data_IF_468802681026
#
_entry.id   IF_468802681026
#
_cell.length_a   1.000
_cell.length_b   1.000
_cell.length_c   1.000
_cell.angle_alpha   90.00
_cell.angle_beta   90.00
_cell.angle_gamma   90.00
#
_symmetry.space_group_name_H-M   'P 1'
#
loop_
_entity.id
_entity.type
_entity.pdbx_description
1 polymer ?
#
# COMPACT_ATOMS: atom_id res chain seq x y z
N UNK A 1 19.71 -11.47 -4.00
CA UNK A 1 18.54 -10.15 -4.08
C UNK A 1 19.71 -9.14 -3.98
N UNK A 2 18.50 -7.64 -4.44
CA UNK A 2 19.11 -6.30 -4.20
C UNK A 2 18.34 -6.37 -2.51
N UNK A 3 19.23 -4.98 -1.59
CA UNK A 3 18.45 -4.41 -0.77
C UNK A 3 17.25 -4.18 -0.74
N UNK A 4 17.30 -3.70 -1.67
CA UNK A 4 15.70 -2.79 -2.21
C UNK A 4 14.96 -3.90 -2.27
N UNK A 5 15.09 -4.92 -2.79
CA UNK A 5 13.82 -6.09 -3.17
C UNK A 5 13.52 -6.68 -1.79
N UNK A 6 14.38 -6.47 -1.20
CA UNK A 6 14.56 -7.38 0.66
C UNK A 6 13.73 -6.52 1.21
N UNK A 7 13.37 -4.90 1.21
CA UNK A 7 12.77 -3.67 1.76
C UNK A 7 11.50 -4.15 1.49
N UNK A 8 11.26 -3.94 -0.46
CA UNK A 8 9.93 -4.34 -0.63
C UNK A 8 9.21 -5.18 -0.25
N UNK A 9 9.93 -6.68 0.05
CA UNK A 9 8.96 -7.84 0.60
C UNK A 9 8.63 -7.49 2.31
N UNK A 10 9.44 -7.32 2.81
CA UNK A 10 9.30 -6.38 4.21
C UNK A 10 7.90 -5.61 4.25
N UNK A 11 7.70 -4.48 3.41
CA UNK A 11 6.47 -3.99 3.34
C UNK A 11 5.68 -4.39 2.85
N UNK A 12 5.45 -5.53 2.20
CA UNK A 12 4.61 -6.68 1.54
C UNK A 12 4.00 -7.48 2.53
N UNK A 13 4.92 -7.84 3.69
CA UNK A 13 4.57 -8.65 4.49
C UNK A 13 3.85 -7.75 5.87
N UNK A 14 4.66 -6.59 6.12
CA UNK A 14 3.86 -5.60 7.20
C UNK A 14 2.46 -5.06 6.58
N UNK A 15 2.19 -4.49 5.28
CA UNK A 15 1.16 -4.36 4.63
C UNK A 15 -0.01 -5.28 4.72
N UNK A 16 0.43 -6.69 4.17
CA UNK A 16 -0.84 -7.73 4.06
C UNK A 16 -1.08 -8.21 5.63
N UNK A 17 0.31 -7.95 6.83
CA UNK A 17 -0.33 -8.45 8.28
C UNK A 17 -1.63 -7.23 8.40
N UNK A 18 -1.00 -5.86 8.24
CA UNK A 18 -1.62 -5.22 8.80
C UNK A 18 -3.34 -5.02 8.20
N UNK A 19 -3.66 -5.43 6.74
CA UNK A 19 -4.76 -5.75 6.38
C UNK A 19 -5.42 -7.05 6.77
N UNK A 20 -4.78 -8.32 7.26
CA UNK A 20 -5.77 -9.22 7.87
C UNK A 20 -5.86 -8.59 8.65
N UNK A 21 -4.63 -8.38 9.97
CA UNK A 21 -5.31 -7.62 10.90
C UNK A 21 -6.59 -7.02 10.99
N UNK A 22 -6.97 -5.40 10.42
CA UNK A 22 -8.16 -5.06 9.97
C UNK A 22 -9.15 -6.28 9.89
N UNK A 23 -9.10 -6.82 8.97
CA UNK A 23 -10.47 -8.01 8.93
C UNK A 23 -10.50 -8.39 10.04
N UNK A 24 -9.67 -8.82 10.78
CA UNK A 24 -10.11 -10.38 11.82
C UNK A 24 -10.37 -9.64 12.91
N UNK A 25 -9.79 -8.24 13.35
CA UNK A 25 -10.69 -7.45 14.48
C UNK A 25 -12.12 -6.59 13.71
N UNK A 26 -12.70 -6.76 12.30
CA UNK A 26 -13.56 -6.11 12.08
C UNK A 26 -13.07 -4.45 11.48
N UNK A 27 -12.05 -3.70 11.95
CA UNK A 27 -11.54 -2.63 11.67
C UNK A 27 -11.49 -1.46 10.38
N UNK A 28 -13.07 -1.55 9.58
CA UNK A 28 -12.57 -0.98 7.98
C UNK A 28 -11.55 0.26 8.04
N UNK A 29 -10.95 0.49 8.56
CA UNK A 29 -10.03 1.75 8.38
C UNK A 29 -8.86 1.03 8.55
N UNK A 30 -8.78 -0.06 9.75
CA UNK A 30 -7.32 -0.30 9.51
C UNK A 30 -7.04 -1.51 8.23
N UNK A 31 -8.14 -2.14 7.51
CA UNK A 31 -7.73 -2.77 6.38
C UNK A 31 -7.84 -2.12 5.66
N UNK A 32 -8.60 -0.82 4.99
CA UNK A 32 -8.60 -0.10 4.27
C UNK A 32 -6.95 0.83 3.96
N UNK A 33 -6.20 0.80 5.08
CA UNK A 33 -4.76 0.89 5.49
C UNK A 33 -4.00 0.13 4.72
N UNK A 34 -4.28 -0.88 5.04
CA UNK A 34 -2.92 -1.71 4.61
C UNK A 34 -3.45 -2.19 2.78
N UNK A 35 -4.22 -2.59 2.51
CA UNK A 35 -5.39 -2.50 0.98
C UNK A 35 -4.73 -1.23 0.53
N UNK A 36 -4.82 -0.52 0.62
CA UNK A 36 -4.45 0.92 0.09
C UNK A 36 -2.50 0.97 0.03
N UNK A 37 -2.02 0.97 1.18
CA UNK A 37 -0.42 0.45 1.04
C UNK A 37 0.15 -0.60 0.07
N UNK A 38 -0.84 -1.63 0.10
CA UNK A 38 -0.69 -2.53 -1.20
C UNK A 38 -1.10 -2.48 -2.40
N UNK A 39 -2.04 -1.29 -2.77
CA UNK A 39 -2.06 -1.08 -3.92
C UNK A 39 -0.93 0.29 -4.57
N UNK A 40 -0.50 0.79 -3.39
CA UNK A 40 0.41 1.27 -3.47
C UNK A 40 1.44 0.57 -4.37
N UNK A 41 1.96 -0.28 -3.45
CA UNK A 41 2.76 -1.40 -3.75
C UNK A 41 3.06 -2.01 -4.84
N UNK A 42 2.04 -2.28 -5.16
CA UNK A 42 1.73 -2.86 -6.71
C UNK A 42 2.54 -1.56 -7.71
N UNK A 43 0.99 -0.47 -7.66
CA UNK A 43 2.09 0.52 -8.98
C UNK A 43 3.50 0.69 -9.13
N UNK A 44 4.35 0.68 -7.88
CA UNK A 44 5.48 0.77 -7.86
C UNK A 44 6.21 -0.25 -8.62
N UNK A 45 6.07 -2.11 -8.80
CA UNK A 45 6.16 -2.81 -9.37
C UNK A 45 6.01 -2.78 -10.78
N UNK A 46 4.84 -2.08 -11.28
CA UNK A 46 4.13 -1.65 -12.60
C UNK A 46 4.85 -0.98 -12.98
N UNK A 47 5.41 0.53 -12.30
CA UNK A 47 6.36 1.08 -13.18
C UNK A 47 8.05 0.69 -13.00
N UNK A 48 8.04 -0.17 -12.45
CA UNK A 48 9.27 -1.17 -12.17
C UNK A 48 9.99 -1.08 -13.51
N UNK A 49 9.28 -1.59 -15.16
CA UNK A 49 10.24 -1.87 -16.27
C UNK A 49 10.04 -0.46 -17.09
N UNK A 50 9.47 0.65 -16.77
CA UNK A 50 9.46 1.94 -17.18
C UNK A 50 10.95 2.66 -16.81
N UNK A 51 11.36 1.87 -16.33
CA UNK A 51 12.50 2.47 -15.74
C UNK A 51 12.64 3.61 -14.95
N UNK A 52 13.90 4.64 -14.83
CA UNK A 52 14.13 5.83 -13.67
C UNK A 52 14.32 5.15 -12.25
N UNK A 53 14.30 6.01 -10.99
CA UNK A 53 15.02 6.47 -9.96
C UNK A 53 14.28 5.21 -9.14
N UNK A 54 14.43 4.51 -8.11
CA UNK A 54 13.39 4.03 -7.24
C UNK A 54 12.55 4.96 -6.67
N UNK A 55 13.64 5.81 -6.00
CA UNK A 55 13.01 7.06 -5.43
C UNK A 55 11.35 7.42 -6.29
N UNK A 56 11.56 7.94 -7.22
CA UNK A 56 10.27 8.74 -8.29
C UNK A 56 9.57 7.18 -8.56
N UNK A 57 9.63 6.48 -8.34
CA UNK A 57 8.85 4.81 -8.53
C UNK A 57 7.95 5.07 -6.90
N UNK A 58 8.79 4.90 -6.13
CA UNK A 58 8.34 4.83 -4.50
C UNK A 58 7.25 5.94 -4.37
N UNK A 59 7.51 7.41 -4.70
CA UNK A 59 6.87 8.44 -4.35
C UNK A 59 5.91 8.61 -5.01
N UNK A 60 6.12 7.93 -6.49
CA UNK A 60 4.48 7.54 -7.51
C UNK A 60 3.40 6.73 -6.47
N UNK A 61 4.22 5.81 -6.64
CA UNK A 61 3.41 4.31 -5.75
C UNK A 61 3.02 4.66 -4.72
N UNK A 62 3.42 5.29 -3.63
CA UNK A 62 2.52 5.69 -2.72
C UNK A 62 2.11 7.01 -2.27
N UNK A 63 2.29 7.94 -3.16
CA UNK A 63 1.21 9.08 -3.66
C UNK A 63 -0.15 7.99 -3.73
N UNK A 64 -0.06 7.09 -5.28
CA UNK A 64 -1.42 7.08 -5.17
C UNK A 64 -1.80 5.64 -3.93
N UNK A 65 -0.90 5.08 -3.46
CA UNK A 65 -1.80 4.53 -2.23
C UNK A 65 -2.17 5.39 -1.08
N UNK A 66 -1.61 6.32 -0.80
CA UNK A 66 -2.32 7.56 -0.11
C UNK A 66 -3.64 7.63 -0.56
N UNK A 67 -3.54 8.20 -1.66
CA UNK A 67 -5.19 8.70 -2.30
C UNK A 67 -6.22 7.58 -2.15
N UNK A 68 -5.50 6.21 -2.38
CA UNK A 68 -6.91 4.94 -1.96
C UNK A 68 -6.96 5.11 -0.38
N UNK A 69 -5.93 5.20 0.45
CA UNK A 69 -6.55 5.13 1.65
C UNK A 69 -7.26 6.39 1.89
N UNK A 70 -7.09 7.27 1.64
CA UNK A 70 -7.62 8.92 2.26
C UNK A 70 -9.24 9.03 1.85
N UNK A 71 -9.08 8.21 0.45
CA UNK A 71 -10.38 7.94 -0.18
C UNK A 71 -11.02 7.01 0.35
N UNK A 72 -10.60 5.87 0.77
CA UNK A 72 -11.09 4.45 1.26
C UNK A 72 -11.52 4.52 2.58
N UNK A 73 -10.80 5.77 3.91
CA UNK A 73 -11.03 5.56 5.07
C UNK A 73 -12.56 7.02 5.13
N UNK A 74 -12.59 7.65 3.96
CA UNK A 74 -13.32 8.86 3.87
C UNK A 74 -15.10 8.11 3.51
N UNK A 75 -14.71 7.74 2.54
CA UNK A 75 -16.01 6.50 2.24
C UNK A 75 -16.51 5.46 3.23
N UNK A 76 -15.65 4.97 4.20
CA UNK A 76 -15.78 4.26 4.79
C UNK A 76 -16.48 5.14 6.36
N UNK A 77 -15.97 6.06 6.99
CA UNK A 77 -16.18 6.82 7.88
C UNK A 77 -18.07 7.24 7.32
N UNK A 78 -18.36 7.43 6.10
CA UNK A 78 -19.56 8.23 5.69
C UNK A 78 -20.51 7.26 5.48
N UNK A 79 -20.00 5.90 4.74
CA UNK A 79 -20.52 4.38 5.11
C UNK A 79 -21.27 3.55 6.25
N UNK A 80 -20.92 3.89 7.25
CA UNK A 80 -21.08 3.46 8.65
C UNK A 80 -21.64 4.59 9.76
#
# INVERSE_FOLDING_TARGET
MSAYTLLQLVEVLVFGAVLMFGVLVRSPSLAILGGGFLIGKAVLNILAPEGGTVYRRSLIGYALGAIYVVIGIAAAHFAT
#
